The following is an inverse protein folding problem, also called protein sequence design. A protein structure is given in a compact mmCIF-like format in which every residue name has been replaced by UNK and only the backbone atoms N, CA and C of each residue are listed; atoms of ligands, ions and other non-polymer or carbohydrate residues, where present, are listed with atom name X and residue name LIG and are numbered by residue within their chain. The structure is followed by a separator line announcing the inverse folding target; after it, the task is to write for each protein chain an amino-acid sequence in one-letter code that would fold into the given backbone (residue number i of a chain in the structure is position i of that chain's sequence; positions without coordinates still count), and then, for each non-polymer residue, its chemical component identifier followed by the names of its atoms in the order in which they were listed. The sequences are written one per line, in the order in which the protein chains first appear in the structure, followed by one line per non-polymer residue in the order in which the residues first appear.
data_IF_709874130741
#
_entry.id   IF_709874130741
#
_cell.length_a   1.000
_cell.length_b   1.000
_cell.length_c   1.000
_cell.angle_alpha   90.00
_cell.angle_beta   90.00
_cell.angle_gamma   90.00
#
_symmetry.space_group_name_H-M   'P 1'
#
loop_
_entity.id
_entity.type
_entity.pdbx_description
1 polymer ?
#
# COMPACT_ATOMS: atom_id res chain seq x y z
N UNK A 1 -1.03 -9.43 13.72
CA UNK A 1 -0.14 -9.38 13.41
C UNK A 1 0.04 -7.44 13.33
N UNK A 2 1.48 -7.86 13.96
CA UNK A 2 2.16 -6.54 13.98
C UNK A 2 2.61 -5.68 12.31
N UNK A 3 1.95 -4.58 12.29
CA UNK A 3 2.29 -4.25 11.15
C UNK A 3 2.97 -2.37 11.43
N UNK A 4 3.72 -2.38 10.28
CA UNK A 4 4.31 -0.84 10.19
C UNK A 4 3.39 -0.45 8.98
N UNK A 5 3.16 1.15 9.08
CA UNK A 5 2.66 1.57 7.60
C UNK A 5 3.42 2.50 7.06
N UNK A 6 4.00 2.49 6.00
CA UNK A 6 4.85 3.58 5.47
C UNK A 6 3.89 4.66 4.09
N UNK A 7 3.31 5.86 4.80
CA UNK A 7 2.76 6.91 4.02
C UNK A 7 1.51 6.93 5.13
N UNK A 8 0.93 8.23 5.21
CA UNK A 8 -0.46 8.66 5.37
C UNK A 8 -1.66 9.74 4.75
N UNK A 9 -1.05 8.98 3.84
CA UNK A 9 -2.20 9.36 2.36
C UNK A 9 -3.49 8.43 2.57
N UNK A 10 -4.34 8.96 1.61
CA UNK A 10 -5.90 8.09 1.28
C UNK A 10 -5.45 6.56 1.42
N UNK A 11 -4.39 5.80 0.50
CA UNK A 11 -4.48 4.71 0.48
C UNK A 11 -3.98 3.66 1.99
N UNK A 12 -2.97 4.69 2.44
CA UNK A 12 -2.52 4.01 4.00
C UNK A 12 -3.78 4.43 4.83
N UNK A 13 -4.34 5.31 4.98
CA UNK A 13 -5.66 5.21 6.20
C UNK A 13 -6.62 4.26 5.40
N UNK A 14 -6.71 4.22 4.55
CA UNK A 14 -8.07 3.08 3.74
C UNK A 14 -7.13 1.43 4.74
N UNK A 15 -5.95 1.29 4.60
CA UNK A 15 -5.36 0.42 4.77
C UNK A 15 -5.46 0.33 6.34
N UNK A 16 -5.48 1.24 7.22
CA UNK A 16 -5.09 1.51 8.75
C UNK A 16 -6.66 0.71 8.75
N UNK A 17 -7.29 1.33 8.30
CA UNK A 17 -8.60 1.07 9.17
C UNK A 17 -9.08 -0.40 8.85
N UNK A 18 -8.68 -1.15 7.75
CA UNK A 18 -9.18 -2.31 7.17
C UNK A 18 -8.60 -3.51 8.27
N UNK A 19 -6.86 -3.05 8.61
CA UNK A 19 -6.30 -3.49 9.66
C UNK A 19 -6.55 -3.93 10.63
N UNK A 20 -7.53 -2.53 11.55
CA UNK A 20 -8.03 -2.29 13.04
C UNK A 20 -9.30 -3.99 12.39
N UNK A 21 -10.28 -3.38 11.93
CA UNK A 21 -11.27 -3.58 11.33
C UNK A 21 -11.34 -5.80 11.43
N UNK A 22 -9.96 -6.08 11.16
CA UNK A 22 -9.39 -7.43 10.88
C UNK A 22 -8.23 -7.45 12.17
N UNK A 23 -8.98 -6.61 13.49
CA UNK A 23 -8.36 -6.82 14.70
C UNK A 23 -6.14 -7.11 14.26
N UNK A 24 -5.54 -6.23 13.51
CA UNK A 24 -4.52 -6.04 13.18
C UNK A 24 -4.05 -5.16 14.47
N UNK A 25 -2.27 -5.49 14.67
CA UNK A 25 -2.20 -4.29 15.26
C UNK A 25 -0.83 -3.24 14.59
N UNK A 26 -1.60 -1.95 14.53
CA UNK A 26 -0.04 -0.74 13.72
C UNK A 26 0.26 -0.78 15.02
N UNK A 27 1.97 -0.78 15.16
CA UNK A 27 2.92 -0.35 15.64
C UNK A 27 3.50 1.02 15.59
N UNK A 28 3.93 0.75 14.10
CA UNK A 28 4.75 2.50 13.76
C UNK A 28 3.81 2.85 12.72
N UNK A 29 3.72 4.33 12.18
CA UNK A 29 3.46 5.14 10.92
C UNK A 29 5.00 5.67 10.50
N UNK A 30 5.20 6.06 9.71
CA UNK A 30 6.45 6.85 9.28
C UNK A 30 5.97 7.74 7.57
N UNK A 31 5.85 8.88 7.98
CA UNK A 31 5.89 10.11 6.81
C UNK A 31 6.72 10.59 6.33
N UNK A 32 5.98 11.12 5.17
CA UNK A 32 7.57 12.37 4.72
C UNK A 32 7.60 13.65 6.09
N UNK A 33 6.48 14.01 6.72
CA UNK A 33 6.65 14.79 7.84
C UNK A 33 6.16 14.31 9.20
N UNK A 34 6.66 14.99 9.78
CA UNK A 34 6.86 14.51 11.10
C UNK A 34 5.21 14.72 11.95
N UNK A 35 4.43 16.04 11.37
CA UNK A 35 3.17 16.51 11.50
C UNK A 35 2.19 15.12 11.38
N UNK A 36 1.96 14.83 10.14
CA UNK A 36 1.35 13.85 9.52
C UNK A 36 1.48 12.71 10.20
N UNK A 37 2.47 12.41 10.28
CA UNK A 37 2.90 11.20 10.91
C UNK A 37 2.54 10.92 12.28
N UNK A 38 2.47 12.17 13.60
CA UNK A 38 1.92 12.49 14.69
C UNK A 38 -0.20 12.19 14.57
N UNK A 39 -0.60 13.01 13.92
CA UNK A 39 -1.46 13.52 13.60
C UNK A 39 -2.41 11.48 13.41
N UNK A 40 -1.47 10.96 12.25
CA UNK A 40 -2.02 9.31 11.34
C UNK A 40 -1.78 8.44 13.40
N UNK A 41 -0.58 8.70 13.79
CA UNK A 41 -0.38 7.88 14.97
C UNK A 41 -1.47 8.43 15.99
N UNK A 42 -1.90 9.45 16.44
CA UNK A 42 -2.94 9.77 17.34
C UNK A 42 -4.26 9.46 16.93
N UNK A 43 -4.57 8.92 15.73
CA UNK A 43 -5.97 8.22 15.50
C UNK A 43 -5.88 6.68 15.62
N UNK A 44 -5.42 6.03 15.45
CA UNK A 44 -4.50 4.45 15.50
C UNK A 44 -3.69 4.00 17.03
N UNK A 45 -3.10 4.89 17.42
CA UNK A 45 -2.32 4.94 18.91
C UNK A 45 -1.39 3.82 18.60
N UNK A 46 -0.58 4.67 17.17
CA UNK A 46 0.80 3.54 17.28
C UNK A 46 2.27 4.54 17.47
N UNK A 47 3.23 3.92 17.43
CA UNK A 47 4.73 5.13 17.47
C UNK A 47 4.71 5.67 15.82
N UNK A 48 5.59 6.78 16.02
CA UNK A 48 5.39 7.33 14.91
C UNK A 48 6.99 7.60 14.38
N UNK A 49 7.91 8.15 13.28
CA UNK A 49 8.62 8.87 13.05
C UNK A 49 8.39 9.52 11.48
N UNK A 50 9.19 10.35 11.05
CA UNK A 50 9.80 10.83 9.52
C UNK A 50 10.73 10.22 8.55
N UNK A 51 11.53 9.43 9.57
CA UNK A 51 12.70 8.96 8.85
C UNK A 51 12.50 7.48 8.62
N UNK A 52 12.82 6.77 8.10
CA UNK A 52 13.05 5.79 7.35
C UNK A 52 13.22 4.92 7.87
N UNK A 53 14.89 5.16 8.43
CA UNK A 53 15.57 4.73 9.13
C UNK A 53 15.41 3.64 10.16
N UNK A 54 14.44 4.81 11.05
CA UNK A 54 14.13 4.62 12.44
C UNK A 54 12.92 2.96 12.31
N UNK A 55 12.98 2.81 11.51
CA UNK A 55 11.78 1.68 10.86
C UNK A 55 11.68 0.85 12.20
N UNK A 56 10.93 0.67 12.71
CA UNK A 56 10.27 -0.63 13.77
C UNK A 56 10.90 -1.96 13.19
N UNK A 57 11.60 -2.64 13.56
CA UNK A 57 12.58 -4.08 12.64
C UNK A 57 11.85 -5.43 13.32
N UNK A 58 11.08 -5.54 14.08
CA UNK A 58 10.13 -6.66 14.43
C UNK A 58 8.69 -6.48 14.59
N UNK A 59 8.20 -5.72 13.23
CA UNK A 59 7.11 -6.32 12.99
C UNK A 59 6.89 -7.29 12.07
N UNK A 60 5.52 -8.10 11.93
CA UNK A 60 5.33 -9.51 11.14
C UNK A 60 5.30 -8.51 9.29
N UNK A 61 4.46 -7.68 8.90
CA UNK A 61 4.54 -7.26 8.14
C UNK A 61 4.64 -5.04 7.93
N UNK A 62 5.19 -5.12 6.80
CA UNK A 62 5.34 -3.71 6.59
C UNK A 62 4.37 -3.11 4.91
N UNK A 63 3.62 -2.22 5.57
CA UNK A 63 3.07 -1.85 3.92
C UNK A 63 3.36 -0.51 3.82
N UNK A 64 3.94 -0.38 2.68
CA UNK A 64 4.15 1.05 1.41
C UNK A 64 2.73 1.28 1.04
N UNK A 65 2.45 2.38 1.27
CA UNK A 65 1.63 3.09 0.78
C UNK A 65 2.31 4.19 0.48
N UNK A 66 2.99 4.67 -0.25
CA UNK A 66 3.76 5.76 -0.78
C UNK A 66 3.68 5.77 -1.75
N UNK A 67 4.04 7.26 -2.73
CA UNK A 67 4.24 7.37 -4.06
C UNK A 67 5.44 6.57 -4.70
N UNK A 68 5.44 6.39 -6.33
CA UNK A 68 6.49 5.48 -6.53
C UNK A 68 7.64 5.75 -6.57
N UNK A 69 8.07 6.63 -6.28
CA UNK A 69 9.31 7.32 -6.57
C UNK A 69 9.90 7.27 -5.38
N UNK A 70 9.09 7.05 -4.37
CA UNK A 70 9.51 7.42 -2.70
C UNK A 70 9.90 5.93 -3.03
N UNK A 71 9.33 4.94 -2.89
CA UNK A 71 9.04 3.37 -2.86
C UNK A 71 10.36 2.86 -3.38
N UNK A 72 10.74 3.34 -4.91
CA UNK A 72 12.12 2.72 -5.43
C UNK A 72 13.19 3.74 -4.55
N UNK A 73 13.07 4.58 -3.91
CA UNK A 73 13.85 5.30 -3.45
C UNK A 73 14.55 4.70 -2.07
N UNK A 74 13.14 4.21 -1.16
CA UNK A 74 13.23 3.07 -0.10
C UNK A 74 14.19 2.22 -0.21
N UNK A 75 14.00 1.36 -1.49
CA UNK A 75 14.69 -0.01 -1.96
C UNK A 75 16.10 0.10 -1.57
N UNK A 76 16.89 1.11 -1.84
CA UNK A 76 17.97 1.68 -1.47
C UNK A 76 18.50 2.18 -0.41
N UNK A 77 17.79 2.82 0.52
CA UNK A 77 18.05 2.97 1.92
C UNK A 77 17.80 2.33 3.14
N UNK A 78 16.66 1.18 2.79
CA UNK A 78 16.26 0.12 3.64
C UNK A 78 16.34 -1.32 3.37
N UNK A 79 16.98 -2.22 4.17
CA UNK A 79 16.83 -3.75 4.39
C UNK A 79 16.13 -4.28 5.75
N UNK A 80 14.84 -4.73 4.70
CA UNK A 80 14.25 -5.48 5.88
C UNK A 80 13.95 -7.11 5.68
N UNK A 81 15.06 -7.85 5.86
CA UNK A 81 15.32 -9.16 5.55
C UNK A 81 14.67 -10.10 6.17
N UNK A 82 14.23 -11.39 5.31
CA UNK A 82 12.59 -11.91 5.49
C UNK A 82 11.56 -11.28 6.43
N UNK A 83 11.37 -10.22 6.22
CA UNK A 83 10.34 -9.25 7.10
C UNK A 83 9.02 -9.30 5.21
N UNK A 84 8.03 -9.49 5.26
CA UNK A 84 6.87 -9.37 4.24
C UNK A 84 6.58 -7.77 4.43
N UNK A 85 6.69 -7.46 3.03
CA UNK A 85 7.32 -5.98 2.68
C UNK A 85 5.82 -6.34 1.36
N UNK A 86 4.85 -5.40 1.70
CA UNK A 86 3.81 -5.43 0.64
C UNK A 86 3.61 -3.81 0.03
N UNK A 87 3.77 -3.61 -1.14
CA UNK A 87 3.58 -1.94 -1.45
C UNK A 87 2.28 -2.45 -2.56
N UNK A 88 1.41 -0.87 -2.64
CA UNK A 88 0.42 -0.79 -3.30
C UNK A 88 0.47 0.08 -3.96
N UNK A 89 1.48 0.32 -4.96
CA UNK A 89 1.54 0.88 -6.24
C UNK A 89 1.46 -0.06 -7.68
N UNK A 90 0.42 0.63 -8.47
CA UNK A 90 0.24 0.12 -9.53
C UNK A 90 1.58 -0.12 -10.60
N UNK A 91 2.55 0.59 -10.88
CA UNK A 91 3.20 0.90 -12.02
C UNK A 91 4.31 0.35 -11.09
N UNK A 92 4.68 -0.10 -9.96
CA UNK A 92 5.96 -0.90 -9.54
C UNK A 92 6.04 -2.07 -9.42
N UNK A 93 6.81 -2.68 -10.66
CA UNK A 93 7.11 -4.14 -10.11
C UNK A 93 7.57 -4.49 -8.94
N UNK A 94 7.59 -5.70 -8.25
CA UNK A 94 8.18 -6.53 -7.25
C UNK A 94 9.53 -6.23 -7.40
N UNK A 95 10.19 -6.69 -8.47
CA UNK A 95 11.46 -6.43 -9.02
C UNK A 95 12.31 -5.59 -8.64
N UNK A 96 11.61 -4.28 -9.08
CA UNK A 96 12.47 -2.99 -8.66
C UNK A 96 12.63 -3.09 -7.10
N UNK A 97 11.94 -3.53 -5.86
CA UNK A 97 12.07 -2.88 -4.65
C UNK A 97 12.25 -4.34 -3.78
N UNK A 98 12.84 -5.62 -4.46
CA UNK A 98 13.26 -6.63 -3.80
C UNK A 98 14.20 -6.74 -3.38
N UNK A 99 15.43 -5.19 -3.50
CA UNK A 99 16.28 -4.75 -2.59
C UNK A 99 15.57 -4.91 -1.34
N UNK A 100 14.41 -4.38 -0.26
CA UNK A 100 14.23 -3.90 0.82
C UNK A 100 14.09 -5.54 1.54
N UNK A 101 13.53 -6.48 0.84
CA UNK A 101 13.19 -8.04 1.72
C UNK A 101 13.02 -8.96 0.17
N UNK A 102 13.75 -10.36 0.49
CA UNK A 102 12.99 -11.47 -0.31
C UNK A 102 12.04 -11.99 -0.25
N UNK A 103 10.85 -11.10 0.99
CA UNK A 103 9.38 -11.36 0.89
C UNK A 103 8.90 -10.28 0.51
N UNK A 104 8.88 -9.89 -1.06
CA UNK A 104 7.88 -8.86 -1.15
C UNK A 104 6.69 -8.78 -1.57
N UNK A 105 5.89 -8.42 -1.85
CA UNK A 105 4.01 -8.58 -2.26
C UNK A 105 3.63 -7.21 -2.94
N UNK A 106 2.02 -7.10 -3.72
CA UNK A 106 1.72 -6.47 -3.83
C UNK A 106 0.66 -6.22 -3.09
N UNK A 107 -0.57 -4.98 -2.97
CA UNK A 107 -1.96 -5.45 -3.04
C UNK A 107 -2.49 -4.15 -3.56
N UNK A 108 -2.32 -3.67 -4.63
CA UNK A 108 -2.94 -2.75 -5.50
C UNK A 108 -4.21 -2.58 -5.97
N UNK A 109 -5.07 -1.53 -5.15
CA UNK A 109 -6.55 -1.18 -4.94
C UNK A 109 -6.70 -0.40 -6.36
N UNK A 110 -7.05 -1.07 -7.74
CA UNK A 110 -7.72 -0.85 -8.75
C UNK A 110 -9.16 0.22 -8.57
N UNK A 111 -8.91 1.25 -7.90
CA UNK A 111 -10.17 2.35 -7.82
C UNK A 111 -9.49 3.28 -7.15
N UNK A 112 -9.37 4.69 -7.19
CA UNK A 112 -9.30 5.68 -6.42
C UNK A 112 -9.91 6.17 -5.29
N UNK A 113 -9.05 5.93 -4.17
CA UNK A 113 -9.45 5.91 -2.96
C UNK A 113 -9.66 7.29 -2.07
N UNK A 114 -10.40 7.82 -1.83
CA UNK A 114 -10.52 9.30 -1.05
C UNK A 114 -11.16 9.06 0.71
N UNK A 115 -10.18 9.25 1.37
CA UNK A 115 -10.35 8.95 2.70
C UNK A 115 -11.27 9.25 3.73
N UNK A 116 -12.16 10.64 2.62
CA UNK A 116 -13.74 11.40 3.33
C UNK A 116 -14.28 10.26 3.00
N UNK A 117 -14.13 8.98 1.95
CA UNK A 117 -16.02 8.69 1.97
C UNK A 117 -15.07 6.51 1.72
N UNK A 118 -14.65 6.67 2.87
CA UNK A 118 -14.28 5.12 3.06
C UNK A 118 -15.44 4.28 3.65
N UNK A 119 -16.35 5.06 4.33
CA UNK A 119 -17.29 3.55 5.02
C UNK A 119 -18.58 3.12 4.04
N UNK A 120 -18.19 3.41 2.94
CA UNK A 120 -19.37 3.01 1.80
C UNK A 120 -19.06 1.98 0.61
N UNK A 121 -17.70 1.56 0.65
CA UNK A 121 -17.51 0.25 -0.35
C UNK A 121 -16.64 -1.06 0.30
N UNK A 122 -17.68 -1.96 0.04
CA UNK A 122 -17.31 -3.47 0.54
C UNK A 122 -16.51 -3.98 -0.60
N UNK A 123 -16.38 -3.85 -1.95
CA UNK A 123 -16.28 -4.41 -3.40
C UNK A 123 -15.15 -3.39 -4.09
N UNK A 124 -14.07 -3.07 -3.59
CA UNK A 124 -13.05 -2.41 -4.07
C UNK A 124 -11.99 -3.71 -4.71
N UNK A 125 -12.08 -3.28 -6.60
CA UNK A 125 -10.91 -4.63 -6.95
C UNK A 125 -9.91 -4.27 -6.19
N UNK A 126 -8.88 -5.44 -5.74
CA UNK A 126 -7.64 -5.39 -5.73
C UNK A 126 -6.90 -6.46 -6.70
N UNK A 127 -5.62 -6.03 -6.57
CA UNK A 127 -4.67 -6.91 -7.70
C UNK A 127 -3.95 -7.28 -6.52
N UNK A 128 -3.37 -8.84 -6.39
CA UNK A 128 -2.54 -9.08 -5.81
C UNK A 128 -1.05 -9.96 -6.25
N UNK A 129 0.33 -9.46 -5.86
CA UNK A 129 1.04 -10.37 -6.08
C UNK A 129 2.21 -10.67 -5.32
N UNK A 130 2.98 -11.43 -5.64
CA UNK A 130 4.21 -12.16 -4.64
C UNK A 130 5.21 -12.64 -5.59
N UNK A 131 6.48 -12.15 -4.70
CA UNK A 131 7.55 -13.07 -5.29
C UNK A 131 7.67 -14.69 -5.25
N UNK A 132 7.02 -15.08 -3.77
CA UNK A 132 7.12 -15.99 -2.89
C UNK A 132 5.79 -16.44 -2.84
N UNK A 133 5.71 -17.73 -3.54
CA UNK A 133 3.86 -18.47 -3.61
C UNK A 133 3.77 -18.63 -2.22
N UNK A 134 4.07 -18.72 -0.96
CA UNK A 134 4.05 -18.87 0.38
C UNK A 134 3.12 -17.37 0.61
N UNK A 135 4.09 -16.68 0.33
CA UNK A 135 3.43 -15.04 0.90
C UNK A 135 2.43 -14.43 0.30
N UNK A 136 2.43 -15.39 -0.90
CA UNK A 136 0.63 -14.95 -1.98
C UNK A 136 -0.50 -14.93 -0.76
N UNK A 137 -0.54 -16.39 -0.37
CA UNK A 137 -1.44 -17.02 0.47
C UNK A 137 -1.72 -16.06 1.72
N UNK A 138 -0.53 -16.04 2.03
CA UNK A 138 -1.04 -14.54 3.41
C UNK A 138 -1.38 -13.46 2.71
N UNK A 139 -1.27 -13.20 1.78
CA UNK A 139 -1.28 -11.41 0.93
C UNK A 139 -2.68 -11.52 0.16
N UNK A 140 -3.35 -13.06 -0.11
CA UNK A 140 -4.42 -13.12 -0.39
C UNK A 140 -5.48 -12.82 0.34
N UNK A 141 -5.12 -13.92 1.76
CA UNK A 141 -6.14 -13.84 3.15
C UNK A 141 -6.18 -12.35 3.94
N UNK A 142 -5.24 -11.67 3.45
CA UNK A 142 -5.33 -9.92 3.81
C UNK A 142 -5.87 -9.54 3.14
N UNK A 143 -6.29 -9.74 2.08
CA UNK A 143 -6.30 -9.00 0.85
C UNK A 143 -8.18 -9.37 0.82
N UNK A 144 -8.50 -10.69 1.36
CA UNK A 144 -9.71 -11.03 1.49
C UNK A 144 -10.43 -10.14 2.51
N UNK A 145 -9.95 -10.28 3.54
CA UNK A 145 -10.49 -8.80 4.67
C UNK A 145 -10.93 -7.86 4.73
N UNK A 146 -10.65 -7.13 3.40
CA UNK A 146 -10.58 -6.17 2.71
C UNK A 146 -11.83 -5.89 1.44
N UNK A 147 -11.92 -6.81 0.57
CA UNK A 147 -12.47 -6.71 -0.56
C UNK A 147 -12.93 -8.46 -1.15
N UNK A 148 -14.00 -8.41 -1.59
CA UNK A 148 -14.48 -9.83 -1.98
C UNK A 148 -13.73 -10.08 -3.55
N UNK A 149 -13.41 -8.72 -4.24
CA UNK A 149 -13.08 -8.94 -5.52
C UNK A 149 -11.35 -8.98 -5.52
N UNK A 150 -11.03 -9.71 -5.69
CA UNK A 150 -9.47 -10.26 -6.07
C UNK A 150 -8.82 -10.60 -6.84
N UNK A 151 -7.77 -10.31 -7.56
CA UNK A 151 -7.02 -10.89 -9.10
C UNK A 151 -5.65 -11.00 -8.60
N UNK A 152 -5.49 -11.67 -9.04
CA UNK A 152 -3.85 -12.56 -9.06
C UNK A 152 -3.45 -12.44 -10.05
N UNK A 153 -2.96 -11.14 -10.44
CA UNK A 153 -1.79 -10.87 -11.58
C UNK A 153 -0.17 -10.63 -10.78
N UNK A 154 -0.12 -11.01 -12.33
CA UNK A 154 1.66 -10.76 -12.46
C UNK A 154 1.87 -9.50 -12.90
N UNK A 155 3.41 -8.89 -12.63
CA UNK A 155 4.00 -7.83 -12.71
C UNK A 155 3.43 -6.99 -14.30
N UNK A 156 3.55 -7.99 -15.41
CA UNK A 156 3.35 -7.38 -16.77
C UNK A 156 1.48 -7.27 -16.74
N UNK A 157 0.93 -8.22 -16.33
CA UNK A 157 -0.71 -7.79 -16.19
C UNK A 157 -1.04 -6.76 -15.43
N UNK A 158 -0.38 -6.86 -14.28
CA UNK A 158 -0.67 -5.64 -13.39
C UNK A 158 -0.58 -4.29 -13.86
N UNK A 159 0.46 -4.55 -14.97
CA UNK A 159 0.82 -2.75 -16.20
C UNK A 159 0.10 -2.65 -16.76
N UNK A 160 -0.17 -3.60 -17.65
CA UNK A 160 -1.35 -3.66 -18.27
C UNK A 160 -2.80 -2.85 -17.44
N UNK A 161 -3.24 -3.24 -16.89
CA UNK A 161 -4.52 -3.15 -16.15
C UNK A 161 -4.10 -2.08 -15.20
N UNK A 162 -3.26 -1.10 -14.81
CA UNK A 162 -2.88 0.13 -14.75
C UNK A 162 -3.04 1.25 -15.79
N UNK A 163 -2.15 0.91 -16.97
CA UNK A 163 -2.28 1.80 -17.66
C UNK A 163 -3.58 1.57 -18.60
N UNK A 164 -4.58 0.93 -18.55
CA UNK A 164 -6.12 1.19 -18.98
C UNK A 164 -6.86 2.01 -18.09
N UNK A 165 -6.46 1.32 -16.69
CA UNK A 165 -6.99 2.59 -15.48
C UNK A 165 -6.86 4.06 -15.59
N UNK A 166 -5.55 4.03 -16.21
CA UNK A 166 -4.92 5.68 -15.96
C UNK A 166 -6.03 5.86 -16.92
N UNK A 167 -5.85 5.81 -18.71
CA UNK A 167 -7.01 6.17 -19.79
C UNK A 167 -8.12 6.22 -18.99
N UNK A 168 -8.92 5.04 -18.36
CA UNK A 168 -10.46 5.18 -18.61
C UNK A 168 -11.03 6.13 -17.35
N UNK A 169 -9.82 6.71 -16.27
CA UNK A 169 -10.17 7.72 -15.05
C UNK A 169 -9.02 8.61 -15.12
N UNK A 170 -8.02 9.04 -15.37
CA UNK A 170 -7.00 10.17 -14.99
C UNK A 170 -7.29 10.86 -16.53
N UNK A 171 -6.72 10.03 -17.76
CA UNK A 171 -7.19 11.20 -18.47
C UNK A 171 -8.28 11.60 -18.94
N UNK A 172 -9.67 10.83 -18.88
CA UNK A 172 -10.89 11.37 -18.97
C UNK A 172 -11.09 12.74 -18.04
N UNK A 173 -10.87 12.36 -16.46
CA UNK A 173 -10.86 13.37 -15.63
C UNK A 173 -9.97 14.69 -16.30
N UNK A 174 -8.75 14.46 -16.89
CA UNK A 174 -7.93 15.38 -17.23
C UNK A 174 -8.93 16.44 -18.30
N UNK A 175 -9.34 15.36 -19.47
CA UNK A 175 -10.21 16.24 -20.25
C UNK A 175 -11.62 17.27 -19.63
N UNK A 176 -12.20 16.47 -18.76
CA UNK A 176 -13.24 17.40 -18.29
C UNK A 176 -12.25 18.85 -17.36
N UNK A 177 -11.78 18.28 -16.54
CA UNK A 177 -10.98 19.98 -16.04
C UNK A 177 -10.68 20.84 -17.38
N UNK A 178 -10.21 19.98 -18.34
CA UNK A 178 -9.97 21.26 -19.43
C UNK A 178 -11.26 22.30 -20.03
N UNK A 179 -12.08 21.05 -20.13
CA UNK A 179 -13.25 21.42 -20.83
C UNK A 179 -14.51 22.86 -19.82
N UNK A 180 -13.79 22.52 -18.65
CA UNK A 180 -14.74 23.31 -17.71
C UNK A 180 -13.59 24.84 -17.62
N UNK A 181 -12.74 24.97 -18.15
CA UNK A 181 -11.39 26.06 -17.93
C UNK A 181 -11.88 27.18 -18.78
#
# INVERSE_FOLDING_TARGET
MKIVIVGTGNIATFFAQKLIEAQHEIVQVISATLEHAKDFANVYKCDFTDDIRQIYKDADAYIFAVKDDVLIQFSHEIILQNKLVIHTAGSVSLAQIKNISDRVACIWCVYSINKNNLKKKKNIPLVVNSIRYEDLNIVKSFAETISENIYELDDVQKSNVHLAAVFANNFVNHLYTISYS
#
